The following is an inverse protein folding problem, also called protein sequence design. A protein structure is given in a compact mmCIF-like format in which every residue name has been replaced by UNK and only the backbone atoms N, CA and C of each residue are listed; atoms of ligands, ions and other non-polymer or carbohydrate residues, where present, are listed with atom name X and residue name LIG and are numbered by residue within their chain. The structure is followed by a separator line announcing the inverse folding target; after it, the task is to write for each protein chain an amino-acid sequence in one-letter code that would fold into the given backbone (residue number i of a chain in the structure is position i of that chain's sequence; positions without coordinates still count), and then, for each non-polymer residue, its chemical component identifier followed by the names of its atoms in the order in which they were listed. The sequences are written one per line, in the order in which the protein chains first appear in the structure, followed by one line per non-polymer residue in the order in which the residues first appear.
data_IF_668735615982
#
_entry.id   IF_668735615982
#
_cell.length_a   1.000
_cell.length_b   1.000
_cell.length_c   1.000
_cell.angle_alpha   90.00
_cell.angle_beta   90.00
_cell.angle_gamma   90.00
#
_symmetry.space_group_name_H-M   'P 1'
#
loop_
_entity.id
_entity.type
_entity.pdbx_description
1 polymer ?
#
# COMPACT_ATOMS: atom_id res chain seq x y z
N UNK A 1 -15.60 -15.26 -23.56
CA UNK A 1 -14.75 -14.74 -23.38
C UNK A 1 -15.24 -13.34 -22.68
N UNK A 2 -16.18 -12.52 -23.31
CA UNK A 2 -16.92 -11.37 -22.96
C UNK A 2 -17.73 -10.80 -21.63
N UNK A 3 -17.95 -12.21 -21.05
CA UNK A 3 -18.69 -12.49 -19.74
C UNK A 3 -17.74 -12.50 -17.98
N UNK A 4 -16.57 -12.90 -18.63
CA UNK A 4 -15.42 -12.82 -17.86
C UNK A 4 -14.45 -11.10 -17.45
N UNK A 5 -14.69 -10.55 -18.11
CA UNK A 5 -14.28 -9.39 -18.03
C UNK A 5 -15.29 -8.44 -17.75
N UNK A 6 -16.65 -8.98 -17.72
CA UNK A 6 -18.30 -8.10 -17.10
C UNK A 6 -17.69 -8.62 -15.37
N UNK A 7 -17.62 -9.57 -15.34
CA UNK A 7 -17.37 -10.20 -14.04
C UNK A 7 -16.41 -9.67 -12.99
N UNK A 8 -15.08 -9.41 -13.65
CA UNK A 8 -14.02 -8.55 -12.98
C UNK A 8 -13.99 -7.33 -12.82
N UNK A 9 -14.78 -6.69 -14.23
CA UNK A 9 -15.28 -5.04 -13.96
C UNK A 9 -16.43 -4.89 -12.65
N UNK A 10 -16.91 -5.59 -12.03
CA UNK A 10 -18.09 -5.98 -11.50
C UNK A 10 -17.66 -5.65 -9.91
N UNK A 11 -16.70 -6.21 -9.36
CA UNK A 11 -15.88 -6.93 -8.01
C UNK A 11 -15.36 -5.82 -8.40
N UNK A 12 -14.72 -5.28 -8.76
CA UNK A 12 -13.71 -4.18 -9.17
C UNK A 12 -13.99 -2.71 -8.34
N UNK A 13 -16.03 -2.51 -8.86
CA UNK A 13 -16.39 -1.47 -8.57
C UNK A 13 -17.27 -1.66 -6.90
N UNK A 14 -16.62 -2.49 -6.07
CA UNK A 14 -17.39 -2.66 -4.89
C UNK A 14 -16.53 -1.82 -4.21
N UNK A 15 -16.96 -0.38 -4.49
CA UNK A 15 -16.00 0.82 -4.02
C UNK A 15 -15.55 1.01 -2.52
N UNK A 16 -14.20 0.88 -3.00
CA UNK A 16 -13.55 1.06 -1.81
C UNK A 16 -13.64 3.16 -1.82
N UNK A 17 -14.19 3.15 -0.78
CA UNK A 17 -14.61 5.23 -0.64
C UNK A 17 -13.24 5.11 0.37
N UNK A 18 -12.68 6.15 -0.04
CA UNK A 18 -11.35 6.76 0.68
C UNK A 18 -11.63 7.33 2.29
N UNK A 19 -10.97 6.73 3.01
CA UNK A 19 -11.26 7.60 4.32
C UNK A 19 -10.86 8.77 4.49
N UNK A 20 -12.04 9.27 4.94
CA UNK A 20 -12.51 10.77 5.61
C UNK A 20 -12.15 11.18 3.96
N UNK A 21 -12.96 10.66 3.20
CA UNK A 21 -12.73 11.81 1.47
C UNK A 21 -13.59 13.10 1.93
N UNK A 22 -14.58 12.98 2.18
CA UNK A 22 -15.23 13.99 2.46
C UNK A 22 -14.72 15.01 2.99
N UNK A 23 -14.12 15.13 4.45
CA UNK A 23 -13.62 15.96 4.91
C UNK A 23 -12.13 16.11 4.66
N UNK A 24 -11.26 15.50 3.71
CA UNK A 24 -10.42 16.29 3.09
C UNK A 24 -10.52 17.02 1.83
N UNK A 25 -11.96 16.59 0.92
CA UNK A 25 -12.15 17.75 0.37
C UNK A 25 -12.90 19.06 0.65
N UNK A 26 -13.43 19.20 1.81
CA UNK A 26 -13.99 20.53 2.48
C UNK A 26 -12.11 20.66 3.00
N UNK A 27 -11.13 20.29 3.44
CA UNK A 27 -10.27 21.20 3.94
C UNK A 27 -9.68 21.75 2.53
N UNK A 28 -9.27 20.50 1.88
CA UNK A 28 -8.74 21.18 0.73
C UNK A 28 -9.43 21.93 -0.30
N UNK A 29 -10.68 21.74 -0.17
CA UNK A 29 -11.12 22.54 -0.91
C UNK A 29 -11.12 23.19 -2.44
N UNK A 30 -10.71 21.88 -3.32
CA UNK A 30 -10.22 22.17 -4.87
C UNK A 30 -10.98 23.41 -5.66
N UNK A 31 -10.00 24.04 -6.42
CA UNK A 31 -10.41 25.01 -7.05
C UNK A 31 -10.13 24.87 -8.52
N UNK A 32 -10.68 25.70 -9.67
CA UNK A 32 -10.47 25.86 -10.92
C UNK A 32 -9.05 26.13 -11.09
N UNK A 33 -8.50 25.46 -12.41
CA UNK A 33 -7.10 26.09 -12.44
C UNK A 33 -5.97 25.53 -11.62
N UNK A 34 -6.29 24.68 -10.59
CA UNK A 34 -5.55 24.81 -9.60
C UNK A 34 -4.84 23.61 -9.89
N UNK A 35 -3.52 23.24 -9.25
CA UNK A 35 -3.02 21.84 -8.67
C UNK A 35 -2.33 20.97 -7.70
N UNK A 36 -2.81 20.12 -7.79
CA UNK A 36 -2.97 19.16 -6.81
C UNK A 36 -1.94 18.14 -6.95
N UNK A 37 -1.54 17.58 -5.82
CA UNK A 37 -0.45 16.27 -5.75
C UNK A 37 -1.23 15.28 -5.11
N UNK A 38 -1.96 13.98 -5.25
CA UNK A 38 -1.75 12.71 -4.99
C UNK A 38 -0.54 11.82 -4.47
N UNK A 39 -0.27 12.03 -3.10
CA UNK A 39 1.25 11.65 -3.22
C UNK A 39 0.79 9.97 -3.08
N UNK A 40 -0.29 9.31 -2.48
CA UNK A 40 -0.76 8.04 -2.17
C UNK A 40 -1.71 7.46 -3.34
N UNK A 41 -1.40 7.61 -4.83
CA UNK A 41 -2.63 7.58 -5.51
C UNK A 41 -3.47 6.11 -5.16
N UNK A 42 -2.89 5.33 -5.13
CA UNK A 42 -3.55 4.05 -4.45
C UNK A 42 -4.49 3.81 -5.85
N UNK A 43 -5.80 3.52 -5.23
CA UNK A 43 -7.16 3.01 -6.10
C UNK A 43 -7.75 4.86 -7.22
N UNK A 44 -6.97 5.71 -6.73
CA UNK A 44 -7.23 7.15 -7.17
C UNK A 44 -8.27 7.57 -6.90
N UNK A 45 -9.13 7.08 -5.90
CA UNK A 45 -10.21 7.64 -4.75
C UNK A 45 -10.25 9.48 -4.48
N UNK A 46 -8.65 9.64 -3.67
CA UNK A 46 -8.81 11.40 -3.56
C UNK A 46 -8.69 12.15 -5.01
N UNK A 47 -8.28 11.47 -5.93
CA UNK A 47 -7.71 12.29 -7.26
C UNK A 47 -9.31 12.49 -7.63
N UNK A 48 -9.82 11.67 -8.20
CA UNK A 48 -11.18 11.33 -8.83
C UNK A 48 -11.87 12.51 -7.93
N UNK A 49 -12.31 12.63 -6.51
CA UNK A 49 -12.75 13.14 -5.65
C UNK A 49 -12.60 14.88 -6.24
N UNK A 50 -11.45 14.97 -5.91
CA UNK A 50 -10.28 16.17 -6.63
C UNK A 50 -10.98 16.96 -7.93
N UNK A 51 -10.84 15.80 -8.81
CA UNK A 51 -11.55 16.36 -10.41
C UNK A 51 -12.98 16.15 -10.46
N UNK A 52 -13.65 16.03 -9.73
CA UNK A 52 -15.46 16.16 -10.02
C UNK A 52 -15.34 17.09 -9.13
N UNK A 53 -14.47 17.49 -8.18
CA UNK A 53 -14.98 19.19 -7.64
C UNK A 53 -14.66 20.23 -8.42
N UNK A 54 -13.45 20.53 -9.14
CA UNK A 54 -12.85 21.22 -9.69
C UNK A 54 -13.07 21.14 -10.88
N UNK A 55 -12.21 22.26 -12.29
CA UNK A 55 -11.68 22.01 -13.07
C UNK A 55 -10.00 21.98 -12.76
N UNK A 56 -9.73 21.09 -12.41
CA UNK A 56 -7.84 21.21 -12.21
C UNK A 56 -7.26 20.31 -12.41
N UNK A 57 -5.77 20.33 -11.94
CA UNK A 57 -4.75 19.49 -12.82
C UNK A 57 -4.44 18.58 -11.56
N UNK A 58 -4.24 16.78 -11.83
CA UNK A 58 -4.00 16.43 -10.14
C UNK A 58 -2.74 15.38 -10.99
N UNK A 59 -1.71 15.54 -10.28
CA UNK A 59 -0.35 14.74 -10.11
C UNK A 59 -0.68 13.40 -9.20
N UNK A 60 -0.93 12.57 -9.51
CA UNK A 60 -0.75 11.69 -9.45
C UNK A 60 0.61 10.45 -8.75
N UNK A 61 0.83 10.15 -7.60
CA UNK A 61 1.95 9.71 -6.98
C UNK A 61 1.89 8.09 -6.54
N UNK A 62 2.37 7.17 -7.23
CA UNK A 62 2.24 5.63 -6.22
C UNK A 62 3.65 4.77 -6.51
N UNK A 63 4.34 3.92 -5.41
CA UNK A 63 5.68 3.38 -5.63
C UNK A 63 4.50 1.60 -6.41
N UNK A 64 3.41 1.94 -6.33
CA UNK A 64 3.04 0.64 -6.70
C UNK A 64 2.46 0.54 -8.11
N UNK A 65 2.87 -0.10 -8.99
CA UNK A 65 2.77 -0.45 -10.63
C UNK A 65 1.42 -0.70 -10.80
N UNK A 66 0.85 -1.49 -9.97
CA UNK A 66 -0.63 -2.18 -10.01
C UNK A 66 -1.58 -0.71 -10.24
N UNK A 67 -0.96 0.24 -9.29
CA UNK A 67 -1.58 1.90 -9.41
C UNK A 67 -1.94 2.65 -10.44
N UNK A 68 -1.08 1.82 -11.51
CA UNK A 68 -0.92 2.74 -13.12
C UNK A 68 -1.89 2.26 -13.90
N UNK A 69 -3.11 0.87 -13.52
CA UNK A 69 -4.44 0.84 -14.22
C UNK A 69 -5.36 0.86 -13.87
N UNK A 70 -5.35 1.74 -12.67
CA UNK A 70 -6.25 2.70 -11.75
C UNK A 70 -6.24 4.11 -12.37
N UNK A 71 -5.02 4.63 -12.89
CA UNK A 71 -4.72 5.47 -12.98
C UNK A 71 -5.38 5.67 -14.86
N UNK A 72 -5.23 5.20 -15.66
CA UNK A 72 -5.38 4.37 -16.93
C UNK A 72 -7.69 4.65 -16.84
N UNK A 73 -7.21 4.39 -16.18
CA UNK A 73 -9.26 4.75 -15.82
C UNK A 73 -9.55 5.80 -15.57
N UNK A 74 -9.09 6.52 -14.60
CA UNK A 74 -9.11 7.93 -14.39
C UNK A 74 -8.94 9.03 -15.31
N UNK A 75 -7.42 8.70 -15.89
CA UNK A 75 -7.31 9.44 -17.55
C UNK A 75 -8.44 9.63 -18.53
N UNK A 76 -8.69 8.35 -18.51
CA UNK A 76 -9.82 8.32 -19.61
C UNK A 76 -11.37 8.87 -19.51
N UNK A 77 -11.28 8.99 -17.85
CA UNK A 77 -12.43 10.01 -17.76
C UNK A 77 -12.29 11.59 -17.59
N UNK A 78 -10.97 11.91 -17.22
CA UNK A 78 -10.55 13.40 -16.98
C UNK A 78 -9.39 13.46 -17.89
N UNK A 79 -9.47 13.49 -18.76
CA UNK A 79 -8.95 13.42 -20.71
C UNK A 79 -7.45 14.78 -20.14
N UNK A 80 -6.80 14.74 -19.95
CA UNK A 80 -5.18 15.69 -19.75
C UNK A 80 -5.88 16.81 -18.33
N UNK A 81 -6.02 15.95 -17.56
CA UNK A 81 -6.68 16.69 -16.25
C UNK A 81 -5.80 15.50 -15.15
N UNK A 82 -5.08 14.39 -15.46
CA UNK A 82 -4.13 13.79 -14.11
C UNK A 82 -3.41 13.05 -15.12
N UNK A 83 -2.03 12.89 -14.48
CA UNK A 83 -0.94 12.23 -14.62
C UNK A 83 -0.59 11.83 -13.18
N UNK A 84 0.71 10.72 -13.96
CA UNK A 84 0.81 9.74 -13.25
C UNK A 84 2.46 9.81 -12.61
N UNK A 85 3.11 9.97 -12.06
CA UNK A 85 4.59 9.36 -11.76
C UNK A 85 4.75 7.88 -11.08
N UNK A 86 4.95 7.15 -11.33
CA UNK A 86 5.76 5.53 -10.53
C UNK A 86 6.60 5.89 -10.13
N UNK A 87 6.88 6.41 -8.60
CA UNK A 87 7.69 6.52 -7.87
C UNK A 87 7.57 6.79 -6.32
N UNK A 88 8.13 6.33 -4.97
CA UNK A 88 7.56 6.67 -3.94
C UNK A 88 7.73 8.87 -3.52
N UNK A 89 6.40 8.76 -3.49
CA UNK A 89 6.00 10.07 -2.61
C UNK A 89 7.74 10.83 -1.63
N UNK A 90 8.36 10.05 -1.58
CA UNK A 90 10.18 10.92 -0.80
C UNK A 90 10.55 11.25 -2.00
N UNK A 91 10.23 10.81 -2.87
CA UNK A 91 10.96 11.79 -4.69
C UNK A 91 9.78 12.95 -4.87
N UNK A 92 8.85 13.55 -4.27
CA UNK A 92 7.85 14.41 -4.81
C UNK A 92 8.26 15.67 -5.36
N UNK A 93 9.62 15.90 -5.38
CA UNK A 93 10.67 17.35 -6.16
C UNK A 93 11.07 16.82 -7.15
N UNK A 94 11.30 15.82 -7.17
CA UNK A 94 12.02 14.76 -8.52
C UNK A 94 10.40 15.13 -9.39
N UNK A 95 9.27 14.31 -9.49
CA UNK A 95 7.96 14.22 -10.04
C UNK A 95 7.42 15.86 -10.44
N UNK A 96 7.79 16.86 -9.67
CA UNK A 96 6.96 18.06 -9.80
C UNK A 96 7.94 18.50 -10.83
N UNK A 97 9.27 18.45 -10.93
CA UNK A 97 9.95 18.80 -11.98
C UNK A 97 9.74 17.97 -13.36
N UNK A 98 9.52 16.74 -13.43
CA UNK A 98 9.17 16.01 -14.38
C UNK A 98 7.48 16.45 -14.68
N UNK A 99 6.72 16.78 -13.61
CA UNK A 99 5.48 17.78 -14.35
C UNK A 99 5.91 18.99 -14.80
N UNK A 100 6.92 19.45 -15.02
CA UNK A 100 7.05 20.94 -15.13
C UNK A 100 5.78 21.86 -14.44
N UNK A 101 6.00 21.53 -12.98
CA UNK A 101 5.23 22.24 -11.88
C UNK A 101 6.11 22.90 -11.06
N UNK A 102 6.75 23.89 -10.39
CA UNK A 102 7.44 24.11 -8.93
C UNK A 102 6.65 24.54 -8.00
N UNK A 103 5.34 24.86 -8.29
CA UNK A 103 4.65 25.02 -7.20
C UNK A 103 3.57 24.39 -7.16
N UNK A 104 2.32 23.85 -6.14
CA UNK A 104 1.35 23.09 -6.12
C UNK A 104 0.26 23.80 -5.17
N UNK A 105 -1.43 23.82 -5.21
CA UNK A 105 -1.99 24.50 -4.35
C UNK A 105 -2.14 23.49 -3.61
N UNK A 106 -2.09 22.07 -3.33
CA UNK A 106 -2.33 21.06 -2.06
C UNK A 106 -1.95 19.62 -2.24
N UNK A 107 -1.73 19.42 -1.25
CA UNK A 107 -0.54 17.90 -1.31
C UNK A 107 -1.62 16.75 -0.45
N UNK A 108 -2.02 15.79 -0.59
CA UNK A 108 -3.12 14.59 -0.47
C UNK A 108 -1.76 13.37 -0.17
N UNK A 109 -1.79 13.12 1.35
CA UNK A 109 -1.55 12.00 2.10
C UNK A 109 -2.12 11.32 2.52
N UNK A 110 -2.80 9.64 2.12
CA UNK A 110 -2.97 8.71 2.83
C UNK A 110 -2.55 7.86 2.68
N UNK A 111 -1.35 7.34 3.92
CA UNK A 111 -0.35 6.85 4.55
C UNK A 111 -1.26 5.08 4.91
N UNK A 112 -0.55 4.35 4.14
CA UNK A 112 -0.90 2.99 4.73
C UNK A 112 -0.83 1.99 3.11
N UNK A 113 -1.52 1.15 3.43
CA UNK A 113 -1.52 -0.62 2.57
C UNK A 113 -2.82 -0.12 1.87
N UNK A 114 -2.94 0.13 0.94
CA UNK A 114 -4.69 -0.12 -0.23
C UNK A 114 -5.24 -1.44 -0.20
N UNK A 115 -6.43 -1.34 -0.36
CA UNK A 115 -6.88 -2.38 -0.54
C UNK A 115 -6.69 -3.41 -1.65
N UNK A 116 -6.44 -2.92 -2.89
CA UNK A 116 -5.77 -3.39 -3.67
C UNK A 116 -4.57 -4.23 -3.48
N UNK A 117 -3.82 -4.18 -2.23
CA UNK A 117 -2.48 -4.78 -1.72
C UNK A 117 -3.07 -5.90 -0.81
N UNK A 118 -4.36 -5.44 0.07
CA UNK A 118 -4.80 -6.81 1.27
C UNK A 118 -5.77 -7.47 0.42
N UNK A 119 -6.16 -7.16 -0.66
CA UNK A 119 -7.46 -7.90 -1.28
C UNK A 119 -6.38 -9.42 -1.98
N UNK A 120 -5.27 -9.21 -2.75
CA UNK A 120 -4.84 -9.94 -3.49
C UNK A 120 -3.50 -10.63 -2.50
N UNK A 121 -3.91 -12.13 -2.31
CA UNK A 121 -3.03 -13.08 -1.58
C UNK A 121 -1.82 -13.43 -2.00
N UNK A 122 -1.09 -12.72 -3.57
CA UNK A 122 -0.12 -13.19 -4.26
C UNK A 122 0.73 -12.02 -3.67
N UNK A 123 0.25 -10.56 -2.86
CA UNK A 123 0.90 -9.52 -2.73
C UNK A 123 1.78 -9.94 -0.91
N UNK A 124 1.11 -10.86 -0.40
CA UNK A 124 1.91 -11.30 0.77
C UNK A 124 1.34 -10.29 2.02
N UNK A 125 0.82 -9.33 1.97
CA UNK A 125 0.44 -8.12 2.95
C UNK A 125 -0.69 -8.80 3.92
N UNK A 126 -1.44 -10.11 3.49
CA UNK A 126 -2.53 -10.51 4.61
C UNK A 126 -2.39 -11.78 5.14
N UNK A 127 -2.03 -11.77 6.48
CA UNK A 127 -2.10 -12.99 7.11
C UNK A 127 -3.18 -13.65 7.37
N UNK A 128 -4.19 -13.42 6.74
CA UNK A 128 -5.70 -13.84 6.68
C UNK A 128 -6.10 -14.70 5.63
N UNK A 129 -5.38 -14.37 4.22
CA UNK A 129 -5.37 -14.96 3.20
C UNK A 129 -3.73 -15.93 3.07
N UNK A 130 -3.53 -17.13 2.66
CA UNK A 130 -2.63 -17.52 2.28
C UNK A 130 -1.21 -16.64 1.03
N UNK A 131 -0.64 -16.81 0.79
CA UNK A 131 0.52 -15.87 -0.49
C UNK A 131 1.94 -16.08 0.31
N UNK A 132 2.79 -15.47 -0.68
CA UNK A 132 4.18 -15.57 -0.38
C UNK A 132 4.38 -14.17 0.68
N UNK A 133 5.54 -15.14 0.93
CA UNK A 133 6.19 -13.70 2.12
C UNK A 133 6.60 -12.12 1.12
N UNK A 134 6.10 -11.66 0.61
CA UNK A 134 6.57 -10.61 -0.14
C UNK A 134 6.59 -9.31 0.30
N UNK A 135 5.20 -8.59 0.66
CA UNK A 135 4.60 -7.38 1.79
C UNK A 135 5.55 -6.00 0.64
N UNK A 136 5.74 -5.87 -0.42
CA UNK A 136 6.37 -4.86 -1.35
C UNK A 136 5.69 -4.11 -2.02
N UNK A 137 5.23 -2.92 -1.54
CA UNK A 137 4.40 -2.15 -3.01
C UNK A 137 5.11 -2.54 -4.00
N UNK A 138 6.11 -1.84 -4.11
CA UNK A 138 7.04 -1.74 -5.18
C UNK A 138 7.69 -3.02 -5.61
N UNK A 139 7.00 -3.92 -6.28
CA UNK A 139 6.82 -5.59 -6.52
C UNK A 139 8.24 -5.99 -7.58
N UNK A 140 8.67 -4.31 -8.62
CA UNK A 140 9.96 -4.23 -9.48
C UNK A 140 10.79 -4.12 -9.25
N UNK A 141 11.15 -4.17 -7.75
CA UNK A 141 12.31 -3.40 -7.06
C UNK A 141 12.71 -4.89 -6.68
N UNK A 142 14.32 -4.76 -6.02
CA UNK A 142 15.04 -5.47 -5.66
C UNK A 142 14.50 -6.48 -4.50
N UNK A 143 14.25 -7.79 -5.04
CA UNK A 143 14.10 -9.25 -3.96
C UNK A 143 14.68 -9.07 -2.65
N UNK A 144 15.68 -8.49 -2.40
CA UNK A 144 16.31 -8.42 -1.09
C UNK A 144 15.94 -7.67 0.13
N UNK A 145 14.55 -7.04 -0.11
CA UNK A 145 13.74 -6.35 0.62
C UNK A 145 12.56 -6.51 1.03
N UNK A 146 12.33 -7.98 0.82
CA UNK A 146 11.22 -8.72 0.55
C UNK A 146 10.60 -9.20 2.48
N UNK A 147 9.59 -9.19 2.53
CA UNK A 147 9.59 -10.10 4.29
C UNK A 147 9.97 -11.38 4.34
N UNK A 148 9.77 -12.12 3.01
CA UNK A 148 10.81 -13.22 3.18
C UNK A 148 12.37 -13.14 3.67
N UNK A 149 12.95 -12.71 2.39
CA UNK A 149 14.49 -11.80 3.58
C UNK A 149 14.37 -11.81 4.79
N UNK A 150 13.44 -10.74 5.17
CA UNK A 150 13.09 -10.69 6.39
C UNK A 150 13.28 -11.80 7.29
N UNK A 151 12.43 -12.51 7.27
CA UNK A 151 12.21 -13.63 7.96
C UNK A 151 13.31 -14.96 8.41
N UNK A 152 14.14 -15.09 6.74
CA UNK A 152 14.72 -15.73 6.42
C UNK A 152 16.14 -15.26 6.99
N UNK A 153 16.40 -14.35 6.91
CA UNK A 153 18.22 -13.68 6.55
C UNK A 153 18.24 -13.00 7.82
N UNK A 154 17.75 -12.09 8.41
CA UNK A 154 17.95 -11.26 9.31
C UNK A 154 18.76 -11.83 10.69
N UNK A 155 19.15 -10.82 11.29
CA UNK A 155 19.70 -11.49 12.16
C UNK A 155 18.47 -11.15 13.75
N UNK A 156 18.46 -12.10 14.44
CA UNK A 156 18.21 -12.22 16.07
C UNK A 156 17.98 -10.58 16.46
N UNK A 157 19.26 -9.65 16.30
CA UNK A 157 19.01 -8.49 17.52
C UNK A 157 18.12 -7.34 15.86
N UNK A 158 18.57 -7.81 14.95
CA UNK A 158 18.31 -6.44 13.99
C UNK A 158 16.54 -6.57 13.85
N UNK A 159 16.41 -8.16 13.50
CA UNK A 159 14.51 -8.76 13.14
C UNK A 159 14.07 -8.07 14.47
N UNK A 160 14.38 -8.99 16.12
CA UNK A 160 13.49 -7.63 16.83
C UNK A 160 14.06 -6.23 16.97
N UNK A 161 14.48 -5.74 16.83
CA UNK A 161 14.45 -4.38 16.60
C UNK A 161 13.22 -3.87 15.78
N UNK A 162 13.36 -4.33 14.57
CA UNK A 162 12.44 -3.63 13.89
C UNK A 162 10.92 -4.35 14.10
N UNK A 163 10.73 -5.12 14.80
CA UNK A 163 9.12 -5.82 15.18
C UNK A 163 9.01 -4.95 16.56
N UNK A 164 10.42 -4.50 17.27
CA UNK A 164 9.69 -4.04 18.38
C UNK A 164 9.56 -2.37 17.99
N UNK A 165 10.47 -1.28 17.29
CA UNK A 165 10.45 -0.36 16.82
C UNK A 165 9.11 0.39 16.06
N UNK A 166 9.24 -0.76 14.82
CA UNK A 166 7.99 -0.73 13.96
C UNK A 166 6.52 -0.96 14.25
N UNK A 167 6.34 -2.28 15.00
CA UNK A 167 5.18 -2.85 15.16
C UNK A 167 4.86 -3.02 16.81
N UNK A 168 5.17 -2.59 17.12
CA UNK A 168 4.84 -1.80 18.84
C UNK A 168 5.16 -3.20 19.63
N UNK A 169 5.77 -3.93 19.38
CA UNK A 169 5.85 -5.47 19.79
C UNK A 169 5.99 -5.48 21.26
N UNK A 170 5.46 -5.61 22.41
CA UNK A 170 7.09 -5.67 23.41
C UNK A 170 7.83 -7.34 23.91
N UNK A 171 6.29 -8.22 23.13
CA UNK A 171 7.05 -9.51 22.92
C UNK A 171 8.30 -9.68 22.02
N UNK A 172 8.52 -8.57 21.03
CA UNK A 172 9.16 -8.61 19.87
C UNK A 172 10.57 -9.72 19.71
N UNK A 173 11.06 -9.83 20.62
CA UNK A 173 12.63 -11.11 21.50
C UNK A 173 12.07 -12.31 21.28
N UNK A 174 11.08 -12.60 21.98
CA UNK A 174 9.92 -14.02 22.23
C UNK A 174 9.65 -14.31 20.73
N UNK A 175 8.97 -13.19 19.80
CA UNK A 175 8.36 -13.63 18.48
C UNK A 175 9.65 -13.84 17.83
N UNK A 176 10.69 -13.16 17.66
CA UNK A 176 12.10 -12.76 16.75
C UNK A 176 12.39 -14.61 16.80
N UNK A 177 12.72 -15.24 18.15
CA UNK A 177 13.49 -16.59 18.73
C UNK A 177 12.26 -17.75 18.28
N UNK A 178 10.90 -17.20 18.41
CA UNK A 178 10.06 -18.59 17.49
C UNK A 178 9.93 -18.57 15.80
N UNK A 179 10.51 -17.62 15.26
CA UNK A 179 10.63 -17.04 13.94
C UNK A 179 11.96 -17.84 13.44
N UNK A 180 13.06 -17.56 14.00
CA UNK A 180 14.61 -18.18 13.98
C UNK A 180 14.34 -20.02 14.36
N UNK A 181 13.73 -20.02 15.62
CA UNK A 181 13.54 -21.62 15.64
C UNK A 181 12.76 -22.14 14.44
N UNK A 182 11.93 -22.10 13.58
CA UNK A 182 11.17 -22.37 13.09
C UNK A 182 11.99 -22.85 11.74
N UNK A 183 12.55 -21.47 11.42
CA UNK A 183 13.58 -21.46 9.84
C UNK A 183 14.65 -22.87 10.16
N UNK A 184 15.07 -22.71 10.64
CA UNK A 184 16.28 -23.47 11.45
C UNK A 184 15.78 -24.97 11.45
N UNK A 185 14.71 -25.34 11.85
CA UNK A 185 13.68 -26.04 12.24
C UNK A 185 13.29 -26.94 10.72
N UNK A 186 12.49 -25.81 9.71
CA UNK A 186 11.89 -26.17 8.68
C UNK A 186 12.78 -25.95 7.14
N UNK A 187 14.03 -25.45 7.52
CA UNK A 187 14.82 -24.56 6.64
C UNK A 187 14.48 -23.32 6.14
N UNK A 188 13.39 -23.12 5.92
CA UNK A 188 12.71 -21.81 5.32
C UNK A 188 10.87 -21.64 5.61
N UNK A 189 10.70 -20.07 6.31
CA UNK A 189 9.18 -20.12 6.44
C UNK A 189 8.51 -19.40 4.84
N UNK A 190 8.13 -20.63 4.59
CA UNK A 190 7.65 -20.35 3.05
C UNK A 190 5.85 -19.09 2.86
N UNK A 191 5.37 -19.24 3.41
CA UNK A 191 4.34 -18.64 2.89
C UNK A 191 3.70 -17.20 4.34
N UNK A 192 2.79 -16.54 3.87
CA UNK A 192 1.63 -15.59 5.17
C UNK A 192 1.49 -16.27 6.47
N UNK A 193 1.02 -17.61 5.90
CA UNK A 193 0.36 -18.48 7.24
C UNK A 193 1.34 -19.14 8.12
N UNK A 194 2.11 -19.51 7.40
CA UNK A 194 3.74 -20.28 8.52
C UNK A 194 3.82 -18.80 9.40
N UNK A 195 4.27 -17.94 8.89
CA UNK A 195 4.46 -16.96 9.85
C UNK A 195 3.94 -16.37 10.91
N UNK A 196 2.24 -16.47 10.60
CA UNK A 196 1.08 -16.12 10.95
C UNK A 196 1.06 -17.20 11.85
N UNK A 197 1.25 -18.51 11.92
CA UNK A 197 0.76 -19.17 12.95
C UNK A 197 1.68 -19.52 13.97
N UNK A 198 3.30 -19.37 13.46
CA UNK A 198 4.64 -18.84 14.39
C UNK A 198 4.16 -18.02 15.50
N UNK A 199 3.76 -16.87 14.94
CA UNK A 199 3.82 -15.72 16.00
C UNK A 199 2.32 -16.45 16.60
N UNK A 200 1.57 -16.64 16.18
CA UNK A 200 0.39 -16.61 17.25
C UNK A 200 0.49 -17.92 18.26
N UNK A 201 1.61 -18.70 18.08
CA UNK A 201 2.09 -19.62 18.90
C UNK A 201 2.79 -19.21 20.22
N UNK A 202 3.35 -17.31 20.22
CA UNK A 202 4.26 -17.38 21.64
C UNK A 202 3.79 -15.85 21.54
N UNK A 203 2.60 -15.43 21.03
CA UNK A 203 2.09 -14.48 21.84
C UNK A 203 0.85 -14.88 22.15
N UNK A 204 0.47 -14.37 23.45
CA UNK A 204 -0.79 -14.63 24.35
C UNK A 204 -1.91 -14.13 23.82
N UNK A 205 -3.15 -15.11 23.61
CA UNK A 205 -4.27 -14.52 23.10
C UNK A 205 -4.72 -13.25 24.20
N UNK A 206 -4.83 -11.81 23.79
CA UNK A 206 -5.55 -10.94 24.61
C UNK A 206 -7.22 -11.49 25.12
N UNK A 207 -6.95 -11.36 26.73
CA UNK A 207 -8.02 -11.45 27.24
C UNK A 207 -9.49 -10.43 26.79
N UNK A 208 -10.51 -11.04 25.95
CA UNK A 208 -11.49 -10.31 26.02
C UNK A 208 -12.52 -10.11 27.24
N UNK A 209 -11.64 -8.62 28.05
CA UNK A 209 -12.59 -8.36 29.16
C UNK A 209 -14.52 -8.47 28.83
N UNK A 210 -14.74 -9.22 29.14
CA UNK A 210 -16.06 -9.41 29.09
C UNK A 210 -17.14 -8.07 29.25
#
# INVERSE_FOLDING_TARGET
MENIIGFLKVELMDSHRPVLLNEMLELLSPKDGAVYVDATFGGGGYSRGILERAKCTVLAIDQDPIASEFYQSLHSQFPGRVHFFLSKFSRLREALQHFDHNQVDGVVFDVGVSSMQLSDPDRGFSFMKEGPLDMRMDMLRSQSKSAATFVNSLSEKDMADVIFYYGGERLSRRVTRAIISARESNNKIRNTSDLAKIIRSVVPAVRQIQ
#
